data_IF_038078135754
#
_entry.id   IF_038078135754
#
_cell.length_a   1.000
_cell.length_b   1.000
_cell.length_c   1.000
_cell.angle_alpha   90.00
_cell.angle_beta   90.00
_cell.angle_gamma   90.00
#
_symmetry.space_group_name_H-M   'P 1'
#
loop_
_entity.id
_entity.type
_entity.pdbx_description
1 polymer ?
#
# COMPACT_ATOMS: atom_id res chain seq x y z
N UNK A 1 -35.64 -40.97 21.82
CA UNK A 1 -34.75 -42.11 21.23
C UNK A 1 -33.88 -41.35 20.18
N UNK A 2 -32.59 -41.49 19.90
CA UNK A 2 -31.51 -41.37 18.99
C UNK A 2 -32.40 -42.16 17.35
N UNK A 3 -32.53 -41.58 16.50
CA UNK A 3 -32.64 -42.36 15.20
C UNK A 3 -31.51 -42.59 14.46
N UNK A 4 -31.64 -43.63 14.01
CA UNK A 4 -30.36 -44.73 13.16
C UNK A 4 -30.47 -43.41 11.88
N UNK A 5 -29.17 -43.75 11.10
CA UNK A 5 -29.14 -42.77 10.00
C UNK A 5 -30.02 -43.11 8.75
N UNK A 6 -29.91 -44.22 8.56
CA UNK A 6 -31.46 -44.66 7.31
C UNK A 6 -33.28 -44.35 7.97
N UNK A 7 -32.80 -44.53 9.31
CA UNK A 7 -34.46 -44.09 9.59
C UNK A 7 -34.25 -42.60 9.86
N UNK A 8 -33.50 -41.74 10.07
CA UNK A 8 -33.26 -40.40 9.44
C UNK A 8 -33.64 -40.13 7.48
N UNK A 9 -32.96 -40.81 7.07
CA UNK A 9 -32.62 -40.49 5.87
C UNK A 9 -33.89 -40.73 5.09
N UNK A 10 -34.74 -41.86 5.33
CA UNK A 10 -35.47 -42.11 5.17
C UNK A 10 -37.01 -41.46 5.41
N UNK A 11 -36.97 -40.76 6.43
CA UNK A 11 -38.08 -40.16 7.52
C UNK A 11 -39.08 -41.50 7.99
N UNK A 12 -38.14 -41.99 8.58
CA UNK A 12 -38.62 -43.66 8.91
C UNK A 12 -38.86 -43.68 10.50
N UNK A 13 -40.36 -43.88 11.20
CA UNK A 13 -40.00 -44.02 12.85
C UNK A 13 -39.10 -44.91 13.00
N UNK A 14 -37.79 -44.13 14.20
CA UNK A 14 -37.13 -45.09 14.18
C UNK A 14 -37.54 -46.21 15.64
N UNK A 15 -37.70 -47.32 15.52
CA UNK A 15 -38.38 -47.87 17.04
C UNK A 15 -37.44 -48.93 17.04
N UNK A 16 -36.32 -49.04 18.41
CA UNK A 16 -35.53 -49.97 18.79
C UNK A 16 -35.97 -50.53 19.82
N UNK A 17 -36.10 -51.98 20.19
CA UNK A 17 -35.99 -52.96 21.13
C UNK A 17 -35.17 -52.60 22.76
N UNK A 18 -35.76 -52.53 23.54
CA UNK A 18 -34.56 -52.64 24.66
C UNK A 18 -33.60 -53.64 24.55
N UNK A 19 -32.56 -53.11 24.53
CA UNK A 19 -31.37 -54.06 24.74
C UNK A 19 -31.01 -54.59 23.30
N UNK A 20 -31.96 -54.03 22.09
CA UNK A 20 -31.54 -54.54 20.55
C UNK A 20 -30.74 -53.39 20.17
N UNK A 21 -29.26 -53.95 19.52
CA UNK A 21 -28.14 -53.16 18.60
C UNK A 21 -28.77 -52.82 17.64
N UNK A 22 -30.05 -52.84 17.16
CA UNK A 22 -30.43 -52.72 15.53
C UNK A 22 -32.12 -52.17 15.88
N UNK A 23 -32.48 -51.06 15.61
CA UNK A 23 -34.13 -50.51 15.05
C UNK A 23 -34.54 -51.83 14.42
N UNK A 24 -35.90 -52.00 14.82
CA UNK A 24 -36.93 -52.68 14.06
C UNK A 24 -36.99 -52.81 12.16
N UNK A 25 -36.40 -51.92 11.96
CA UNK A 25 -36.64 -51.18 10.77
C UNK A 25 -35.26 -52.04 9.93
N UNK A 26 -33.78 -51.66 10.09
CA UNK A 26 -32.44 -51.97 9.98
C UNK A 26 -32.67 -53.74 10.39
N UNK A 27 -33.24 -54.10 11.26
CA UNK A 27 -33.25 -55.97 11.36
C UNK A 27 -33.92 -56.60 10.13
N UNK A 28 -35.57 -55.44 9.86
CA UNK A 28 -36.42 -56.09 8.83
C UNK A 28 -35.73 -56.29 7.68
N UNK A 29 -34.86 -54.84 6.72
CA UNK A 29 -33.80 -54.95 5.84
C UNK A 29 -33.12 -55.75 6.28
N UNK A 30 -32.43 -56.52 7.24
CA UNK A 30 -31.12 -57.61 7.75
C UNK A 30 -29.79 -56.47 6.97
N UNK A 31 -29.91 -55.32 7.23
CA UNK A 31 -28.71 -54.53 7.93
C UNK A 31 -28.06 -54.37 8.91
N UNK A 32 -27.00 -54.44 8.81
CA UNK A 32 -25.92 -55.37 9.96
C UNK A 32 -25.38 -53.95 10.73
N UNK A 33 -25.47 -52.90 9.66
CA UNK A 33 -25.01 -51.75 10.22
C UNK A 33 -25.94 -50.22 10.57
N UNK A 34 -27.20 -50.61 11.67
CA UNK A 34 -27.89 -50.41 12.30
C UNK A 34 -27.11 -49.02 12.97
N UNK A 35 -27.00 -47.88 12.82
CA UNK A 35 -26.21 -46.50 13.26
C UNK A 35 -27.28 -46.05 14.36
N UNK A 36 -27.80 -47.24 15.20
CA UNK A 36 -28.36 -46.81 16.55
C UNK A 36 -28.00 -46.57 18.02
N UNK A 37 -26.21 -46.83 17.68
CA UNK A 37 -25.72 -46.91 18.87
C UNK A 37 -24.61 -45.83 18.63
N UNK A 38 -25.24 -44.90 17.95
CA UNK A 38 -24.01 -43.79 17.27
C UNK A 38 -23.12 -44.03 16.38
N UNK A 39 -22.44 -42.94 15.80
CA UNK A 39 -21.04 -43.07 15.21
C UNK A 39 -20.06 -43.82 16.32
N UNK A 40 -18.70 -44.54 15.66
CA UNK A 40 -17.78 -45.34 16.30
C UNK A 40 -16.88 -44.16 16.83
N UNK A 41 -16.69 -44.13 18.59
CA UNK A 41 -15.94 -42.92 19.06
C UNK A 41 -14.49 -43.12 18.88
N UNK A 42 -13.84 -44.33 18.07
CA UNK A 42 -12.65 -44.10 17.34
C UNK A 42 -13.04 -43.71 16.18
N UNK A 43 -13.66 -43.76 14.95
CA UNK A 43 -13.71 -43.57 14.00
C UNK A 43 -14.17 -42.03 14.13
N UNK A 44 -14.59 -41.30 15.27
CA UNK A 44 -14.49 -39.79 15.78
C UNK A 44 -13.50 -39.24 15.62
N UNK A 45 -12.63 -40.02 16.72
CA UNK A 45 -11.07 -39.38 16.92
C UNK A 45 -10.52 -39.33 15.79
N UNK A 46 -10.29 -40.18 14.96
CA UNK A 46 -9.26 -40.26 13.54
C UNK A 46 -10.06 -39.09 12.82
N UNK A 47 -11.21 -38.93 12.64
CA UNK A 47 -12.14 -37.81 12.10
C UNK A 47 -11.12 -36.51 12.48
N UNK A 48 -11.27 -36.08 14.05
CA UNK A 48 -10.76 -35.15 14.44
C UNK A 48 -9.45 -34.77 14.53
N UNK A 49 -8.03 -36.03 14.24
CA UNK A 49 -6.88 -35.53 14.33
C UNK A 49 -7.02 -35.34 13.02
N UNK A 50 -7.42 -35.72 11.95
CA UNK A 50 -7.08 -35.34 10.67
C UNK A 50 -7.67 -33.39 10.47
N UNK A 51 -8.67 -33.07 10.85
CA UNK A 51 -9.23 -32.41 11.22
C UNK A 51 -8.17 -31.36 11.43
N UNK A 52 -7.95 -31.48 12.41
CA UNK A 52 -6.35 -30.93 13.46
C UNK A 52 -5.40 -30.69 12.57
N UNK A 53 -5.09 -31.83 12.10
CA UNK A 53 -3.98 -31.68 10.78
C UNK A 53 -4.26 -30.68 9.88
N UNK A 54 -4.99 -31.06 9.47
CA UNK A 54 -5.70 -29.93 8.20
C UNK A 54 -5.51 -28.13 8.70
N UNK A 55 -5.98 -28.39 9.74
CA UNK A 55 -6.23 -27.00 10.73
C UNK A 55 -5.19 -26.06 10.99
N UNK A 56 -3.74 -27.21 11.50
CA UNK A 56 -2.77 -27.03 11.59
C UNK A 56 -1.89 -26.30 10.06
N UNK A 57 -1.60 -27.33 9.06
CA UNK A 57 -1.26 -26.78 8.13
C UNK A 57 -1.83 -25.41 7.35
N UNK A 58 -3.29 -25.05 7.51
CA UNK A 58 -3.76 -23.87 6.76
C UNK A 58 -3.53 -22.93 7.81
N UNK A 59 -3.29 -22.55 9.20
CA UNK A 59 -3.12 -21.89 9.78
C UNK A 59 -1.47 -21.49 9.45
N UNK A 60 -0.99 -22.58 9.44
CA UNK A 60 0.77 -22.27 8.75
C UNK A 60 0.87 -21.72 7.11
N UNK A 61 0.24 -22.13 6.41
CA UNK A 61 0.18 -21.33 5.35
C UNK A 61 -0.10 -19.97 4.96
N UNK A 62 -1.41 -19.63 6.21
CA UNK A 62 -2.17 -18.27 6.37
C UNK A 62 -0.88 -17.16 6.84
N UNK A 63 -0.08 -17.92 7.50
CA UNK A 63 1.03 -17.12 8.48
C UNK A 63 2.09 -16.71 7.74
N UNK A 64 2.61 -18.08 6.79
CA UNK A 64 3.42 -17.27 5.63
C UNK A 64 2.78 -16.46 4.41
N UNK A 65 1.67 -16.86 4.41
CA UNK A 65 1.25 -15.74 3.31
C UNK A 65 0.86 -14.30 4.02
N UNK A 66 0.47 -14.04 5.19
CA UNK A 66 0.38 -12.85 6.01
C UNK A 66 1.97 -12.31 5.92
N UNK A 67 2.67 -13.21 6.42
CA UNK A 67 4.38 -12.96 6.33
C UNK A 67 4.50 -11.50 5.09
N UNK A 68 4.66 -12.44 4.06
CA UNK A 68 4.80 -12.32 2.72
C UNK A 68 3.78 -11.08 2.02
N UNK A 69 2.90 -10.83 2.50
CA UNK A 69 2.37 -9.22 2.52
C UNK A 69 2.43 -8.24 3.22
N UNK A 70 3.05 -8.40 4.48
CA UNK A 70 3.28 -7.66 5.27
C UNK A 70 4.55 -7.18 4.41
N UNK A 71 5.67 -8.04 4.29
CA UNK A 71 7.53 -8.16 4.00
C UNK A 71 6.82 -6.64 2.50
N UNK A 72 5.89 -7.52 1.95
CA UNK A 72 5.16 -5.92 0.67
C UNK A 72 4.96 -5.13 0.80
N UNK A 73 4.14 -5.26 1.98
CA UNK A 73 3.40 -3.63 2.09
C UNK A 73 4.76 -2.66 2.83
N UNK A 74 5.63 -3.32 3.66
CA UNK A 74 7.04 -2.12 3.90
C UNK A 74 7.55 -2.14 3.01
N UNK A 75 7.94 -2.78 1.81
CA UNK A 75 8.99 -2.37 1.01
C UNK A 75 8.12 -1.77 -0.03
N UNK A 76 6.80 -1.11 -0.03
CA UNK A 76 6.50 -0.18 -0.91
C UNK A 76 5.99 0.92 -0.15
N UNK A 77 5.93 0.55 1.37
CA UNK A 77 6.06 2.16 2.51
C UNK A 77 7.76 2.91 2.70
N UNK A 78 8.55 1.84 1.83
CA UNK A 78 9.66 2.46 1.69
C UNK A 78 9.85 3.32 0.47
N UNK A 79 9.24 2.65 -0.48
CA UNK A 79 9.71 3.62 -1.83
C UNK A 79 8.93 4.34 -2.04
N UNK A 80 7.55 4.70 -1.13
CA UNK A 80 6.69 5.89 -1.40
C UNK A 80 7.83 7.50 -1.14
N UNK A 81 8.06 6.20 0.53
CA UNK A 81 8.89 7.62 1.19
C UNK A 81 9.56 7.96 0.60
N UNK A 82 11.01 7.47 0.23
CA UNK A 82 11.81 7.71 -0.52
C UNK A 82 11.21 8.66 -1.97
N UNK A 83 10.02 8.51 -2.80
CA UNK A 83 9.72 8.91 -3.69
C UNK A 83 9.02 9.90 -3.16
N UNK A 84 8.87 10.76 -2.30
CA UNK A 84 8.17 11.82 -1.42
C UNK A 84 9.43 12.35 -0.95
N UNK A 85 10.07 11.97 -0.49
CA UNK A 85 11.65 12.32 -0.23
C UNK A 85 12.09 13.03 -1.28
N UNK A 86 12.19 12.44 -2.44
CA UNK A 86 13.01 13.10 -3.78
C UNK A 86 12.17 14.30 -4.39
N UNK A 87 10.59 13.78 -4.05
CA UNK A 87 9.63 15.16 -4.50
C UNK A 87 9.86 15.90 -3.67
N UNK A 88 9.83 15.97 -2.36
CA UNK A 88 9.94 17.28 -1.46
C UNK A 88 11.57 18.47 -2.07
N UNK A 89 12.41 17.36 -2.36
CA UNK A 89 14.12 17.86 -2.67
C UNK A 89 13.59 18.75 -4.01
N UNK A 90 12.97 17.92 -5.02
CA UNK A 90 12.69 18.67 -6.46
C UNK A 90 11.98 19.77 -6.07
N UNK A 91 11.17 19.58 -5.29
CA UNK A 91 10.08 20.88 -5.41
C UNK A 91 10.91 22.53 -4.48
N UNK A 92 11.89 22.26 -3.56
CA UNK A 92 12.91 23.07 -2.75
C UNK A 92 13.68 23.45 -4.36
N UNK A 93 14.06 22.64 -4.53
CA UNK A 93 15.26 22.86 -5.78
C UNK A 93 14.66 23.83 -6.76
N UNK A 94 13.05 23.93 -7.15
CA UNK A 94 12.18 24.49 -7.55
C UNK A 94 12.21 25.81 -7.37
N UNK A 95 11.92 25.72 -6.10
CA UNK A 95 11.59 27.36 -5.16
C UNK A 95 12.90 27.70 -5.28
N UNK A 96 13.89 27.68 -4.87
CA UNK A 96 15.38 28.42 -5.02
C UNK A 96 15.48 28.57 -6.33
N UNK A 97 15.48 27.73 -7.40
CA UNK A 97 15.49 28.77 -8.56
C UNK A 97 14.85 29.57 -9.15
N UNK A 98 13.47 29.50 -8.82
CA UNK A 98 12.16 30.87 -9.30
C UNK A 98 12.72 31.94 -8.37
N UNK A 99 13.46 31.58 -6.89
CA UNK A 99 13.79 32.73 -6.06
C UNK A 99 14.67 33.56 -6.95
N UNK A 100 15.84 32.65 -7.44
CA UNK A 100 16.84 33.32 -8.21
C UNK A 100 16.45 33.96 -9.38
N UNK A 101 16.02 33.76 -10.06
CA UNK A 101 15.08 34.20 -10.94
C UNK A 101 14.14 35.45 -11.00
N UNK A 102 13.15 35.62 -10.30
CA UNK A 102 12.64 36.21 -9.28
C UNK A 102 13.92 37.55 -8.80
N UNK A 103 15.09 37.83 -8.29
CA UNK A 103 16.06 38.43 -7.98
C UNK A 103 16.42 39.05 -8.78
N UNK A 104 17.02 38.60 -10.52
CA UNK A 104 17.61 38.48 -11.27
C UNK A 104 16.65 39.46 -11.91
N UNK A 105 15.35 39.28 -12.32
CA UNK A 105 14.54 40.18 -12.50
C UNK A 105 14.54 41.68 -12.74
N UNK A 106 14.65 41.42 -10.92
CA UNK A 106 13.93 42.56 -10.04
C UNK A 106 15.89 43.89 -10.73
N UNK A 107 17.00 42.95 -10.47
CA UNK A 107 17.97 43.79 -10.56
C UNK A 107 18.17 44.05 -12.03
N UNK A 108 17.55 43.23 -13.12
CA UNK A 108 17.37 43.46 -14.12
C UNK A 108 16.80 44.80 -14.80
N UNK A 109 15.60 44.65 -14.06
CA UNK A 109 14.41 46.04 -13.87
C UNK A 109 15.08 47.53 -13.32
N UNK A 110 15.63 47.31 -12.21
CA UNK A 110 16.49 48.13 -11.69
C UNK A 110 17.18 49.15 -12.42
N UNK A 111 18.10 48.36 -12.89
CA UNK A 111 19.51 48.64 -13.92
C UNK A 111 18.72 49.41 -15.10
N UNK A 112 17.62 48.84 -15.78
CA UNK A 112 16.86 49.29 -16.59
C UNK A 112 16.41 50.85 -16.52
N UNK A 113 15.60 50.78 -15.40
CA UNK A 113 15.02 52.14 -14.63
C UNK A 113 16.62 53.28 -14.92
N UNK A 114 17.22 52.51 -14.06
CA UNK A 114 18.51 53.69 -13.78
C UNK A 114 19.01 54.12 -15.53
N UNK A 115 19.32 53.39 -16.48
CA UNK A 115 19.85 53.08 -17.68
C UNK A 115 18.91 54.45 -18.35
N UNK A 116 17.33 54.07 -18.39
CA UNK A 116 16.36 55.00 -18.76
C UNK A 116 16.73 56.56 -18.49
N UNK A 117 16.57 56.63 -16.88
CA UNK A 117 16.80 58.12 -16.28
C UNK A 117 18.16 58.90 -16.98
N UNK A 118 19.11 58.09 -16.79
CA UNK A 118 19.95 58.59 -17.71
C UNK A 118 20.22 59.32 -19.16
N UNK A 119 19.63 57.93 -20.00
CA UNK A 119 18.98 58.93 -21.03
C UNK A 119 18.23 59.54 -21.56
N UNK A 120 17.44 59.78 -20.20
CA UNK A 120 16.21 60.82 -20.56
C UNK A 120 16.64 62.41 -20.28
N UNK A 121 17.74 62.52 -19.40
CA UNK A 121 19.06 63.48 -18.94
C UNK A 121 17.98 63.71 -17.56
N UNK A 122 17.37 63.32 -16.75
CA UNK A 122 16.85 63.55 -15.46
C UNK A 122 18.08 63.78 -14.49
N UNK A 123 19.40 63.05 -14.82
CA UNK A 123 20.41 62.96 -14.00
C UNK A 123 21.37 64.03 -14.47
N UNK A 124 21.39 65.37 -14.17
CA UNK A 124 22.87 65.66 -14.87
C UNK A 124 24.21 65.62 -14.16
N UNK A 125 24.45 64.87 -13.48
CA UNK A 125 25.23 64.09 -12.40
C UNK A 125 25.48 62.54 -12.85
N UNK A 126 25.93 61.78 -13.61
CA UNK A 126 26.09 60.31 -13.78
C UNK A 126 27.04 59.74 -13.36
N UNK A 127 26.68 59.28 -12.35
CA UNK A 127 28.08 58.17 -11.02
C UNK A 127 28.27 57.26 -11.70
N UNK A 128 29.21 57.38 -12.54
CA UNK A 128 29.73 55.81 -13.15
C UNK A 128 29.93 54.78 -12.47
N UNK A 129 30.95 55.42 -11.18
CA UNK A 129 31.06 54.79 -10.19
C UNK A 129 30.08 53.44 -9.92
N UNK A 130 28.64 54.04 -9.64
CA UNK A 130 27.86 53.09 -9.25
C UNK A 130 27.13 52.51 -10.72
N UNK A 131 27.11 52.53 -11.41
CA UNK A 131 26.64 52.21 -12.53
C UNK A 131 27.67 50.72 -12.93
N UNK A 132 28.89 51.16 -13.05
CA UNK A 132 29.93 49.86 -13.18
C UNK A 132 29.28 48.86 -11.93
N UNK A 133 29.35 49.12 -10.82
CA UNK A 133 29.00 47.95 -9.81
C UNK A 133 27.96 47.52 -9.75
N UNK A 134 26.48 48.39 -10.61
CA UNK A 134 25.07 47.39 -10.71
C UNK A 134 25.17 46.70 -12.15
N UNK A 135 25.90 47.16 -12.80
CA UNK A 135 26.71 46.16 -14.25
C UNK A 135 27.11 44.92 -13.84
N UNK A 136 28.56 44.91 -13.30
CA UNK A 136 28.97 43.84 -12.77
C UNK A 136 28.00 42.37 -12.20
N UNK A 137 26.61 43.62 -10.87
CA UNK A 137 26.15 42.54 -9.95
C UNK A 137 24.81 41.98 -11.21
N UNK A 138 24.52 42.56 -12.60
CA UNK A 138 23.64 42.18 -13.26
C UNK A 138 24.48 41.13 -14.41
N UNK A 139 25.95 41.35 -14.68
CA UNK A 139 26.41 39.95 -15.10
C UNK A 139 26.93 38.60 -14.35
N UNK A 140 26.96 38.96 -12.82
CA UNK A 140 27.28 37.89 -11.87
C UNK A 140 25.84 37.34 -11.85
N UNK A 141 24.61 37.87 -11.68
CA UNK A 141 23.11 37.21 -11.85
C UNK A 141 22.93 37.03 -13.28
N UNK A 142 23.38 37.45 -14.19
CA UNK A 142 23.31 36.48 -15.27
C UNK A 142 23.73 35.18 -15.79
N UNK A 143 25.42 34.90 -14.68
CA UNK A 143 25.98 33.79 -14.99
C UNK A 143 25.90 32.84 -14.19
N UNK A 144 25.35 33.16 -13.22
CA UNK A 144 24.07 32.39 -12.20
C UNK A 144 22.99 31.61 -12.66
N UNK A 145 22.83 31.96 -13.77
CA UNK A 145 21.00 31.02 -14.40
C UNK A 145 21.75 30.07 -15.35
N UNK A 146 21.28 28.95 -14.77
CA UNK A 146 21.35 27.52 -15.89
C UNK A 146 20.97 27.81 -16.80
N UNK A 147 21.92 27.41 -18.15
CA UNK A 147 21.48 27.70 -19.12
C UNK A 147 19.85 26.98 -19.45
N UNK A 148 19.16 27.37 -20.55
CA UNK A 148 17.94 26.29 -20.53
C UNK A 148 18.36 25.00 -21.29
N UNK A 149 17.96 24.22 -20.56
CA UNK A 149 17.80 22.94 -21.08
C UNK A 149 17.03 22.48 -22.61
N UNK A 150 17.72 22.67 -23.64
CA UNK A 150 17.21 22.52 -24.59
C UNK A 150 17.02 21.02 -24.33
N UNK A 151 15.56 19.95 -23.93
CA UNK A 151 15.72 19.24 -24.01
C UNK A 151 15.22 18.84 -25.36
N UNK A 152 15.46 17.62 -25.99
CA UNK A 152 15.93 16.71 -27.39
C UNK A 152 14.74 15.99 -27.32
#
# INVERSE_FOLDING_TARGET
MPSCMRCRENSLTCRAPPGAKRCGECTRVGNMQCGLDGPDPRALQRERAQIEAVEDEAIALDEEAAALHAAAAAEFAAAATAAAAKSAAAVEKSQTAAAHRRRAQRQRAAFQAKVTKILTHEDSAIDWASMKADFASFLESSAALPAPSVAS
#
